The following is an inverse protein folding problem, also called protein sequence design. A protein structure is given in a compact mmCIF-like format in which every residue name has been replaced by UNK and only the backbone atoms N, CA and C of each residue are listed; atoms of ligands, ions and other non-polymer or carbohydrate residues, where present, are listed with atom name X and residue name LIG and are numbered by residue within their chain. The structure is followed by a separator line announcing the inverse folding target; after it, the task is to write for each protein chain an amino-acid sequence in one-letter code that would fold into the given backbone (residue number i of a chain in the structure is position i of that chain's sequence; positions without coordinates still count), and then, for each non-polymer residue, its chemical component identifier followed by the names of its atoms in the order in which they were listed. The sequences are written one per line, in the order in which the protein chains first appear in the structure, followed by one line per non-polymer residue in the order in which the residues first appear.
data_IF_237776887433
#
_entry.id   IF_237776887433
#
_cell.length_a   1.000
_cell.length_b   1.000
_cell.length_c   1.000
_cell.angle_alpha   90.00
_cell.angle_beta   90.00
_cell.angle_gamma   90.00
#
_symmetry.space_group_name_H-M   'P 1'
#
loop_
_entity.id
_entity.type
_entity.pdbx_description
1 polymer ?
#
# COMPACT_ATOMS: atom_id res chain seq x y z
N UNK A 1 -16.21 -6.59 -17.19
CA UNK A 1 -15.59 -6.40 -15.63
C UNK A 1 -14.48 -4.91 -15.75
N UNK A 2 -14.74 -4.14 -15.03
CA UNK A 2 -13.60 -3.33 -15.09
C UNK A 2 -12.79 -3.20 -14.27
N UNK A 3 -11.39 -3.09 -14.32
CA UNK A 3 -10.29 -3.59 -13.80
C UNK A 3 -10.42 -2.62 -12.76
N UNK A 4 -9.68 -2.97 -11.51
CA UNK A 4 -9.59 -2.20 -10.61
C UNK A 4 -8.42 -1.27 -10.60
N UNK A 5 -7.99 -0.26 -10.89
CA UNK A 5 -6.71 0.42 -11.57
C UNK A 5 -5.88 0.95 -10.24
N UNK A 6 -6.32 0.74 -9.31
CA UNK A 6 -5.34 0.63 -8.06
C UNK A 6 -4.69 -0.54 -7.98
N UNK A 7 -5.05 -1.93 -8.12
CA UNK A 7 -4.72 -3.28 -8.32
C UNK A 7 -3.50 -3.57 -9.59
N UNK A 8 -4.25 -2.50 -10.55
CA UNK A 8 -3.14 -2.83 -11.68
C UNK A 8 -1.89 -2.12 -11.96
N UNK A 9 -2.00 -0.63 -11.20
CA UNK A 9 -0.70 0.10 -11.07
C UNK A 9 -0.08 -0.40 -9.54
N UNK A 10 -0.86 -1.34 -8.89
CA UNK A 10 0.03 -1.67 -7.88
C UNK A 10 0.55 -2.93 -8.26
N UNK A 11 0.60 -3.63 -9.31
CA UNK A 11 1.61 -5.21 -10.09
C UNK A 11 2.14 -3.97 -11.02
N UNK A 12 2.22 -2.97 -11.55
CA UNK A 12 2.87 -2.59 -12.43
C UNK A 12 4.58 -2.23 -11.38
N UNK A 13 3.69 -1.28 -10.34
CA UNK A 13 4.99 -0.80 -8.98
C UNK A 13 5.59 -1.95 -8.45
N UNK A 14 5.26 -3.22 -8.55
CA UNK A 14 5.93 -4.10 -8.18
C UNK A 14 7.11 -5.23 -8.98
N UNK A 15 6.33 -4.70 -10.21
CA UNK A 15 7.72 -5.34 -10.95
C UNK A 15 8.44 -4.28 -11.93
N UNK A 16 8.37 -3.28 -11.16
CA UNK A 16 9.50 -2.18 -11.20
C UNK A 16 10.17 -2.09 -10.50
N UNK A 17 9.61 -3.05 -9.16
CA UNK A 17 10.70 -3.06 -7.69
C UNK A 17 10.38 -1.69 -7.00
N UNK A 18 9.31 -1.06 -7.16
CA UNK A 18 9.26 -0.07 -6.65
C UNK A 18 7.79 -0.25 -5.43
N UNK A 19 7.54 -1.84 -5.02
CA UNK A 19 6.59 -2.08 -4.02
C UNK A 19 7.24 -3.13 -3.00
N UNK A 20 6.90 -2.16 -1.58
CA UNK A 20 7.47 -3.64 -0.18
C UNK A 20 6.11 -4.03 0.26
N UNK A 21 6.39 -4.99 0.90
CA UNK A 21 4.97 -5.27 1.29
C UNK A 21 5.40 -6.32 3.02
N UNK A 22 3.96 -6.70 4.08
CA UNK A 22 4.15 -6.83 4.69
C UNK A 22 4.69 -6.06 6.19
N UNK A 23 4.02 -6.37 7.19
CA UNK A 23 4.04 -5.13 8.16
C UNK A 23 5.73 -4.85 9.15
N UNK A 24 6.61 -5.52 9.20
CA UNK A 24 8.11 -5.00 8.89
C UNK A 24 8.66 -4.41 7.95
N UNK A 25 8.49 -5.07 6.62
CA UNK A 25 9.11 -4.23 5.42
C UNK A 25 8.64 -2.91 5.21
N UNK A 26 6.80 -2.67 5.18
CA UNK A 26 6.32 -1.40 5.38
C UNK A 26 6.54 -0.38 6.23
N UNK A 27 6.71 -0.91 7.86
CA UNK A 27 7.28 -0.03 8.84
C UNK A 27 8.30 0.35 8.43
N UNK A 28 9.61 0.08 8.48
CA UNK A 28 11.33 -0.24 7.79
C UNK A 28 10.68 1.35 6.83
N UNK A 29 10.09 0.91 5.70
CA UNK A 29 10.49 2.19 4.35
C UNK A 29 9.48 3.43 5.01
N UNK A 30 8.23 3.35 5.70
CA UNK A 30 7.78 4.49 6.28
C UNK A 30 9.06 5.50 7.33
N UNK A 31 9.56 4.55 8.29
CA UNK A 31 10.61 5.13 9.07
C UNK A 31 11.74 5.31 8.07
N UNK A 32 12.05 4.81 7.53
CA UNK A 32 12.95 5.22 6.59
C UNK A 32 13.29 6.39 5.80
N UNK A 33 11.97 6.97 5.55
CA UNK A 33 11.40 7.76 4.57
C UNK A 33 11.79 7.54 2.88
N UNK A 34 11.72 6.15 3.08
CA UNK A 34 11.30 5.72 1.36
C UNK A 34 9.95 5.36 1.18
N UNK A 35 9.22 4.99 2.03
CA UNK A 35 7.48 4.93 1.77
C UNK A 35 6.99 6.39 1.31
N UNK A 36 6.61 5.89 -0.02
CA UNK A 36 5.54 7.64 -0.61
C UNK A 36 4.52 7.52 -0.47
N UNK A 37 3.71 6.27 -0.56
CA UNK A 37 2.35 5.44 -0.12
C UNK A 37 2.00 4.30 0.48
N UNK A 38 0.98 4.36 1.84
CA UNK A 38 0.84 2.87 2.11
C UNK A 38 -0.49 2.25 2.23
N UNK A 39 -0.79 1.19 1.84
CA UNK A 39 -1.74 0.64 1.54
C UNK A 39 -2.19 -0.40 2.86
N UNK A 40 -2.93 -0.58 3.31
CA UNK A 40 -3.59 -1.44 3.95
C UNK A 40 -5.20 -1.98 3.84
N UNK A 41 -4.85 -3.45 4.10
CA UNK A 41 -6.45 -4.45 3.68
C UNK A 41 -6.80 -4.21 4.55
N UNK A 42 -8.03 -3.46 4.08
CA UNK A 42 -9.98 -3.64 4.55
C UNK A 42 -9.93 -4.50 5.94
N UNK A 43 -10.01 -6.00 5.51
CA UNK A 43 -9.89 -6.60 6.73
C UNK A 43 -8.60 -7.08 7.30
N UNK A 44 -7.88 -6.18 7.33
CA UNK A 44 -6.80 -6.29 8.13
C UNK A 44 -7.42 -6.23 10.12
N UNK A 45 -6.37 -6.53 10.37
CA UNK A 45 -6.94 -6.17 11.79
C UNK A 45 -7.06 -4.46 12.50
N UNK A 46 -8.03 -4.66 13.16
CA UNK A 46 -8.19 -2.59 13.76
C UNK A 46 -6.73 -2.59 14.64
N UNK A 47 -6.16 -3.36 15.11
CA UNK A 47 -4.59 -3.18 15.60
C UNK A 47 -3.81 -2.60 14.83
N UNK A 48 -3.47 -3.57 13.72
CA UNK A 48 -2.82 -3.73 12.35
C UNK A 48 -3.31 -1.96 11.85
N UNK A 49 -4.35 -1.92 11.38
CA UNK A 49 -4.93 -0.47 10.92
C UNK A 49 -4.24 0.69 11.73
N UNK A 50 -4.77 1.19 13.01
CA UNK A 50 -4.59 1.63 14.10
C UNK A 50 -2.81 2.23 13.70
N UNK A 51 -2.19 0.77 13.98
CA UNK A 51 -0.76 1.18 14.10
C UNK A 51 -0.28 2.13 12.86
N UNK A 52 -0.75 1.36 11.64
CA UNK A 52 -0.11 2.45 10.60
C UNK A 52 -0.64 3.56 10.36
N UNK A 53 -1.90 4.00 10.52
CA UNK A 53 -2.89 5.55 10.87
C UNK A 53 -1.72 6.14 11.40
N UNK A 54 -1.33 5.06 12.15
CA UNK A 54 -0.53 6.45 13.95
C UNK A 54 0.87 6.64 13.23
N UNK A 55 1.55 5.38 12.87
CA UNK A 55 2.77 5.71 12.08
C UNK A 55 3.08 6.49 10.54
N UNK A 56 1.68 7.03 9.51
CA UNK A 56 1.93 7.04 8.57
C UNK A 56 1.71 8.64 8.96
N UNK A 57 0.70 9.01 9.78
CA UNK A 57 0.19 10.28 10.50
C UNK A 57 1.86 11.06 10.60
N UNK A 58 2.22 10.17 11.52
CA UNK A 58 3.48 10.92 12.33
C UNK A 58 4.38 11.26 10.92
N UNK A 59 4.41 10.29 10.18
CA UNK A 59 5.73 10.43 8.95
C UNK A 59 5.06 11.46 7.80
N UNK A 60 4.09 11.48 8.34
CA UNK A 60 3.40 12.36 6.99
C UNK A 60 2.96 11.53 5.62
N UNK A 61 3.24 10.05 5.26
CA UNK A 61 3.45 9.29 4.67
C UNK A 61 0.96 9.31 4.17
N UNK A 62 0.94 8.99 2.83
CA UNK A 62 -0.65 8.67 2.76
C UNK A 62 -0.29 7.88 2.98
N UNK A 63 -1.96 7.23 3.51
CA UNK A 63 -2.64 6.29 3.68
C UNK A 63 -3.62 6.00 3.19
N UNK A 64 -4.26 4.58 2.64
CA UNK A 64 -5.32 4.13 1.97
C UNK A 64 -6.04 2.89 2.79
N UNK A 65 -6.73 2.62 3.04
CA UNK A 65 -7.51 1.36 3.51
C UNK A 65 -8.45 0.79 2.23
N UNK A 66 -7.75 -0.46 1.38
CA UNK A 66 -8.24 -0.78 0.17
C UNK A 66 -7.99 -2.05 -0.03
N UNK A 67 -9.11 -2.64 -0.66
CA UNK A 67 -9.55 -4.20 -1.07
C UNK A 67 -9.08 -4.95 0.18
N UNK A 68 -8.90 -6.25 0.01
CA UNK A 68 -8.83 -7.21 1.04
C UNK A 68 -7.16 -7.92 0.96
N UNK A 69 -6.72 -8.39 2.13
CA UNK A 69 -5.36 -9.24 2.43
C UNK A 69 -5.10 -10.29 1.25
N UNK A 70 -5.86 -10.77 0.84
CA UNK A 70 -6.00 -11.90 -0.22
C UNK A 70 -5.54 -11.49 -1.96
N UNK A 71 -6.91 -9.94 -2.15
CA UNK A 71 -6.56 -9.58 -3.30
C UNK A 71 -5.39 -8.23 -3.04
N UNK A 72 -4.65 -7.94 -2.41
CA UNK A 72 -3.64 -7.06 -1.96
C UNK A 72 -2.33 -7.72 -2.52
N UNK A 73 -2.54 -9.19 -1.53
CA UNK A 73 -1.49 -10.13 -2.27
C UNK A 73 -1.04 -10.46 -3.39
N UNK A 74 -1.95 -11.12 -3.88
CA UNK A 74 -2.32 -11.27 -5.36
C UNK A 74 -1.80 -10.50 -6.27
N UNK A 75 -2.27 -9.18 -6.09
CA UNK A 75 -1.60 -8.59 -7.11
C UNK A 75 -0.57 -7.83 -7.35
N UNK A 76 0.62 -8.59 -6.17
CA UNK A 76 1.52 -8.47 -6.00
C UNK A 76 2.53 -9.60 -6.28
N UNK A 77 2.02 -10.72 -6.30
CA UNK A 77 2.63 -12.32 -6.54
C UNK A 77 3.04 -12.41 -5.36
N UNK A 78 2.09 -12.56 -4.49
CA UNK A 78 2.14 -13.63 -3.10
C UNK A 78 0.81 -13.68 -2.70
N UNK A 79 0.48 -14.64 -1.63
CA UNK A 79 -0.68 -14.46 -0.96
C UNK A 79 -1.27 -13.78 -0.76
N UNK A 80 -0.86 -13.50 0.77
CA UNK A 80 -1.74 -12.26 1.64
C UNK A 80 -0.62 -11.01 2.18
N UNK A 81 -1.20 -10.18 2.35
CA UNK A 81 -0.24 -9.17 2.64
C UNK A 81 -1.94 -7.70 3.65
N UNK A 82 -1.34 -7.70 4.56
CA UNK A 82 -2.35 -6.71 5.18
C UNK A 82 -1.74 -5.54 5.00
N UNK A 83 -0.41 -5.13 4.51
CA UNK A 83 0.10 -3.81 4.00
C UNK A 83 1.12 -3.65 3.14
N UNK A 84 1.15 -3.17 2.26
CA UNK A 84 1.71 -2.53 1.10
C UNK A 84 2.54 -1.16 1.27
N UNK A 85 3.77 -1.10 0.87
CA UNK A 85 4.22 1.00 0.62
C UNK A 85 4.67 0.82 -0.62
N UNK A 86 4.39 1.46 -1.32
CA UNK A 86 4.89 2.22 -3.00
C UNK A 86 5.86 3.40 -2.46
N UNK A 87 7.32 2.91 -2.94
CA UNK A 87 8.69 3.58 -2.53
C UNK A 87 9.11 4.82 -3.84
N UNK A 88 8.45 4.77 -4.84
CA UNK A 88 8.51 5.70 -6.03
C UNK A 88 7.18 6.93 -6.15
N UNK A 89 7.83 7.71 -6.17
CA UNK A 89 6.97 8.96 -6.46
C UNK A 89 5.85 8.96 -7.49
N UNK A 90 6.24 8.53 -8.68
CA UNK A 90 5.63 8.23 -9.79
C UNK A 90 4.39 7.74 -9.55
N UNK A 91 4.91 6.29 -8.82
CA UNK A 91 3.52 5.08 -9.01
C UNK A 91 2.90 5.67 -7.74
N UNK A 92 3.35 6.70 -6.35
CA UNK A 92 2.38 6.90 -5.63
C UNK A 92 1.41 8.14 -5.77
N UNK A 93 1.60 8.71 -6.74
CA UNK A 93 1.23 10.03 -6.88
C UNK A 93 -0.06 9.57 -8.07
N UNK A 94 0.23 8.48 -8.96
CA UNK A 94 -0.61 7.93 -9.90
C UNK A 94 -1.55 7.17 -9.00
N UNK A 95 -1.45 6.35 -7.90
CA UNK A 95 -2.31 5.52 -6.45
C UNK A 95 -2.93 6.44 -6.05
N UNK A 96 -2.31 7.61 -5.65
CA UNK A 96 -3.38 9.11 -5.02
C UNK A 96 -4.31 9.27 -5.30
N UNK A 97 -4.11 9.29 -6.45
CA UNK A 97 -5.28 10.31 -7.95
C UNK A 97 -6.19 9.21 -8.13
N UNK A 98 -5.93 7.85 -8.28
CA UNK A 98 -6.99 7.17 -8.08
C UNK A 98 -8.13 6.69 -6.77
N UNK A 99 -7.13 6.69 -5.58
CA UNK A 99 -7.66 6.38 -4.57
C UNK A 99 -8.38 7.56 -3.79
N UNK A 100 -7.68 8.80 -4.08
CA UNK A 100 -8.64 10.16 -3.94
C UNK A 100 -9.73 9.90 -4.75
N UNK A 101 -10.12 9.68 -5.83
CA UNK A 101 -11.59 9.66 -6.78
C UNK A 101 -12.34 9.54 -6.11
N UNK A 102 -12.56 8.27 -5.09
CA UNK A 102 -13.40 6.97 -5.06
C UNK A 102 -14.30 7.81 -4.20
#
# INVERSE_FOLDING_TARGET
MPKDKVLSLLGIAQKAGKVVSGEFSVEKAVKEGKACLVLVAGDASDNTKKMFRNMCSYYKVPLYVHSAKETLGHCIGKQFRASLAVTDVGFANALNKQLSEN
#
